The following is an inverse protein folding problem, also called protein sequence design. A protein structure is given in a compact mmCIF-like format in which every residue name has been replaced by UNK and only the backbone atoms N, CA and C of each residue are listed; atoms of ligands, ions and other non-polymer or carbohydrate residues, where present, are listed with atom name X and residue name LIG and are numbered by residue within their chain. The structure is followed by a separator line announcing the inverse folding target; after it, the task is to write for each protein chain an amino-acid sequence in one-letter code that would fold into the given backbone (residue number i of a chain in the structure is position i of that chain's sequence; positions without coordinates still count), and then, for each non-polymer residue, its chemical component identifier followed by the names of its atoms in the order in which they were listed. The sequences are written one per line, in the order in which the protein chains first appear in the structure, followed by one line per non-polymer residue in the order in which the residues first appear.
data_IF_683665345705
#
_entry.id   IF_683665345705
#
_cell.length_a   1.000
_cell.length_b   1.000
_cell.length_c   1.000
_cell.angle_alpha   90.00
_cell.angle_beta   90.00
_cell.angle_gamma   90.00
#
_symmetry.space_group_name_H-M   'P 1'
#
loop_
_entity.id
_entity.type
_entity.pdbx_description
1 polymer ?
#
# COMPACT_ATOMS: atom_id res chain seq x y z
N UNK A 1 -8.46 7.77 7.05
CA UNK A 1 -8.65 6.51 6.03
C UNK A 1 -7.93 5.38 6.77
N UNK A 2 -8.19 4.31 5.45
CA UNK A 2 -7.80 2.98 5.66
C UNK A 2 -7.23 2.65 4.17
N UNK A 3 -5.69 1.77 4.50
CA UNK A 3 -5.08 1.55 2.82
C UNK A 3 -4.40 0.00 3.34
N UNK A 4 -4.99 -1.35 2.60
CA UNK A 4 -4.11 -2.53 2.40
C UNK A 4 -2.98 -2.20 2.59
N UNK A 5 -2.06 -2.42 3.13
CA UNK A 5 -0.98 -2.91 3.16
C UNK A 5 -0.09 -4.29 3.58
N UNK A 6 1.15 -4.59 3.36
CA UNK A 6 2.17 -5.37 3.54
C UNK A 6 3.68 -5.24 3.24
N UNK A 7 4.47 -5.82 3.85
CA UNK A 7 5.78 -5.62 3.81
C UNK A 7 6.02 -5.74 2.50
N UNK A 8 6.39 -4.71 1.93
CA UNK A 8 7.09 -4.77 0.21
C UNK A 8 7.66 -6.13 -0.08
N UNK A 9 8.10 -6.10 -1.15
CA UNK A 9 8.58 -7.76 -1.84
C UNK A 9 9.30 -7.06 -3.05
N UNK A 10 10.81 -7.90 -3.21
CA UNK A 10 11.74 -7.27 -4.50
C UNK A 10 11.11 -7.29 -5.49
N UNK A 11 11.50 -6.61 -6.55
CA UNK A 11 11.51 -6.97 -7.78
C UNK A 11 12.50 -7.22 -8.91
N UNK A 12 13.66 -6.58 -8.39
CA UNK A 12 15.20 -7.06 -9.35
C UNK A 12 15.31 -8.45 -8.99
N UNK A 13 15.79 -8.98 -10.14
CA UNK A 13 16.02 -10.26 -10.23
C UNK A 13 16.86 -11.20 -9.29
N UNK A 14 17.68 -10.20 -8.59
CA UNK A 14 18.62 -11.05 -7.38
C UNK A 14 17.19 -11.00 -6.10
N UNK A 15 16.99 -10.26 -5.62
CA UNK A 15 15.88 -10.47 -4.64
C UNK A 15 14.00 -10.57 -4.78
N UNK A 16 14.23 -10.73 -6.06
CA UNK A 16 12.68 -11.00 -6.62
C UNK A 16 11.78 -11.88 -5.61
N UNK A 17 10.42 -11.82 -5.23
CA UNK A 17 9.67 -12.26 -4.17
C UNK A 17 10.86 -12.23 -2.86
N UNK A 18 11.91 -11.72 -2.40
CA UNK A 18 12.30 -11.91 -1.21
C UNK A 18 11.97 -10.33 -0.58
N UNK A 19 12.41 -10.73 0.90
CA UNK A 19 12.66 -9.23 1.80
C UNK A 19 13.27 -9.71 2.91
N UNK A 20 14.19 -8.54 3.03
CA UNK A 20 15.42 -9.06 4.31
C UNK A 20 15.22 -7.62 5.64
N UNK A 21 15.23 -8.15 6.53
CA UNK A 21 15.65 -7.16 7.93
C UNK A 21 16.78 -7.00 8.24
N UNK A 22 17.10 -5.66 8.32
CA UNK A 22 18.62 -5.00 8.71
C UNK A 22 18.27 -4.17 9.84
N UNK A 23 20.04 -4.30 10.44
CA UNK A 23 20.63 -3.62 11.26
C UNK A 23 20.92 -2.16 10.66
N UNK A 24 21.62 -1.30 11.57
CA UNK A 24 21.79 0.08 10.81
C UNK A 24 23.43 -0.27 10.21
N UNK A 25 24.19 -1.81 10.60
CA UNK A 25 25.40 -1.77 10.39
C UNK A 25 25.23 -3.02 8.83
N UNK A 26 23.59 -2.90 8.23
CA UNK A 26 23.24 -4.06 7.35
C UNK A 26 23.36 -5.32 7.75
N UNK A 27 23.38 -5.73 8.94
CA UNK A 27 23.47 -7.06 9.67
C UNK A 27 21.79 -7.70 9.20
N UNK A 28 21.85 -8.77 9.24
CA UNK A 28 20.39 -9.53 9.10
C UNK A 28 20.09 -9.43 10.43
N UNK A 29 19.02 -9.38 11.15
CA UNK A 29 18.27 -8.76 12.04
C UNK A 29 17.15 -9.93 12.16
N UNK A 30 16.76 -10.47 11.46
CA UNK A 30 15.55 -11.94 11.48
C UNK A 30 15.64 -12.99 13.14
N UNK A 31 16.91 -13.75 13.33
CA UNK A 31 17.51 -13.83 14.14
C UNK A 31 17.31 -13.27 15.70
N UNK A 32 17.29 -11.99 16.00
CA UNK A 32 16.92 -10.75 17.07
C UNK A 32 15.28 -10.25 17.29
N UNK A 33 14.62 -10.89 15.29
CA UNK A 33 13.13 -10.22 15.41
C UNK A 33 12.89 -11.69 16.68
N UNK A 34 13.36 -12.59 16.19
CA UNK A 34 12.97 -14.25 16.63
C UNK A 34 12.79 -14.25 17.97
N UNK A 35 14.16 -13.73 18.63
CA UNK A 35 14.18 -13.48 19.72
C UNK A 35 13.75 -12.42 20.76
N UNK A 36 13.24 -11.99 20.43
CA UNK A 36 13.21 -9.98 21.14
C UNK A 36 11.77 -9.74 21.12
N UNK A 37 11.23 -9.91 19.84
CA UNK A 37 10.15 -9.84 19.48
C UNK A 37 8.93 -10.65 19.20
N UNK A 38 9.04 -11.97 19.98
CA UNK A 38 8.66 -13.25 19.22
C UNK A 38 8.05 -13.31 17.78
N UNK A 39 8.68 -12.92 16.78
CA UNK A 39 8.40 -13.20 15.71
C UNK A 39 8.52 -14.66 15.26
N UNK A 40 7.70 -15.29 14.47
CA UNK A 40 7.57 -16.44 14.15
C UNK A 40 9.13 -16.52 13.20
N UNK A 41 9.32 -17.98 13.02
CA UNK A 41 10.58 -18.24 12.31
C UNK A 41 10.59 -18.40 11.08
N UNK A 42 11.52 -17.89 10.15
CA UNK A 42 11.58 -17.77 8.94
C UNK A 42 13.16 -18.35 8.22
N UNK A 43 13.63 -18.87 7.19
CA UNK A 43 14.55 -19.49 6.38
C UNK A 43 15.25 -17.50 6.46
N UNK A 44 16.42 -17.69 6.74
CA UNK A 44 17.33 -16.68 6.57
C UNK A 44 17.15 -15.60 4.97
N UNK A 45 17.38 -14.73 5.41
CA UNK A 45 17.42 -14.18 3.43
C UNK A 45 18.57 -14.49 3.15
N UNK A 46 18.52 -15.17 1.68
CA UNK A 46 19.65 -15.62 0.54
C UNK A 46 19.24 -14.68 -0.80
N UNK A 47 20.10 -13.92 -0.96
CA UNK A 47 19.96 -13.93 -2.20
C UNK A 47 20.16 -14.92 -3.29
N UNK A 48 18.53 -14.56 -4.46
CA UNK A 48 19.20 -15.99 -5.65
C UNK A 48 20.40 -15.77 -6.03
N UNK A 49 20.88 -17.20 -6.54
CA UNK A 49 21.78 -17.55 -7.13
C UNK A 49 21.25 -17.69 -8.94
N UNK A 50 22.77 -17.51 -9.47
CA UNK A 50 22.93 -17.37 -10.90
C UNK A 50 21.80 -18.71 -11.15
N UNK A 51 21.74 -19.66 -10.71
CA UNK A 51 21.22 -20.89 -11.15
C UNK A 51 19.57 -21.47 -10.64
N UNK A 52 19.24 -20.71 -9.31
CA UNK A 52 17.99 -19.85 -8.98
C UNK A 52 17.27 -19.59 -9.70
N UNK A 53 17.54 -18.48 -10.25
CA UNK A 53 17.44 -17.37 -11.53
C UNK A 53 16.96 -17.87 -12.62
N UNK A 54 17.80 -19.28 -13.14
CA UNK A 54 16.73 -19.87 -14.00
C UNK A 54 15.95 -20.88 -14.29
N UNK A 55 15.95 -21.19 -12.40
CA UNK A 55 15.01 -22.58 -12.71
C UNK A 55 13.67 -21.68 -11.98
N UNK A 56 13.53 -20.26 -11.91
CA UNK A 56 12.08 -19.54 -11.66
C UNK A 56 11.71 -18.89 -12.60
N UNK A 57 12.36 -19.05 -13.66
CA UNK A 57 11.77 -17.92 -15.28
C UNK A 57 11.22 -19.62 -15.74
N UNK A 58 11.68 -21.08 -15.49
CA UNK A 58 10.96 -22.46 -16.03
C UNK A 58 9.95 -22.53 -15.06
N UNK A 59 9.80 -22.65 -13.67
CA UNK A 59 8.71 -22.70 -13.11
C UNK A 59 7.63 -21.74 -13.33
N UNK A 60 7.47 -20.26 -13.80
CA UNK A 60 6.64 -19.28 -14.00
C UNK A 60 6.09 -19.56 -15.36
N UNK A 61 6.67 -20.69 -15.97
CA UNK A 61 6.45 -20.65 -17.13
C UNK A 61 4.93 -21.96 -17.18
N UNK A 62 4.79 -22.59 -16.24
CA UNK A 62 4.24 -23.90 -16.22
C UNK A 62 2.94 -24.08 -14.88
N UNK A 63 2.88 -23.23 -14.43
CA UNK A 63 1.96 -23.45 -12.98
C UNK A 63 0.99 -21.59 -13.15
N UNK A 64 -0.29 -21.98 -13.79
CA UNK A 64 -1.51 -21.13 -13.14
C UNK A 64 -2.59 -21.33 -13.76
N UNK A 65 -3.03 -22.10 -14.65
CA UNK A 65 -4.22 -22.14 -15.24
C UNK A 65 -5.25 -22.86 -14.47
N UNK A 66 -6.00 -21.80 -14.01
CA UNK A 66 -7.35 -21.34 -12.87
C UNK A 66 -8.43 -20.63 -13.70
N UNK A 67 -9.53 -20.44 -14.59
CA UNK A 67 -9.75 -19.28 -15.46
C UNK A 67 -11.43 -19.33 -14.19
N UNK A 68 -11.38 -17.78 -13.28
CA UNK A 68 -12.08 -17.25 -13.21
C UNK A 68 -13.03 -16.51 -13.81
N UNK A 69 -14.07 -16.60 -14.24
CA UNK A 69 -14.78 -15.66 -14.99
C UNK A 69 -15.06 -14.44 -13.93
N UNK A 70 -14.78 -13.53 -14.12
CA UNK A 70 -15.03 -12.32 -13.80
C UNK A 70 -15.22 -11.28 -14.89
N UNK A 71 -16.64 -10.84 -15.01
CA UNK A 71 -17.06 -9.94 -16.37
C UNK A 71 -16.73 -8.61 -16.84
N UNK A 72 -16.07 -8.56 -17.85
CA UNK A 72 -15.62 -7.26 -18.59
C UNK A 72 -17.11 -5.68 -18.74
N UNK A 73 -16.68 -4.79 -17.81
CA UNK A 73 -17.51 -3.62 -18.91
C UNK A 73 -16.43 -2.99 -18.84
N UNK A 74 -16.26 -2.68 -20.99
CA UNK A 74 -15.64 -1.72 -21.30
C UNK A 74 -15.76 0.15 -21.14
N UNK A 75 -14.91 0.96 -20.52
CA UNK A 75 -14.90 2.02 -21.03
C UNK A 75 -13.90 2.30 -22.38
N UNK A 76 -14.98 2.54 -23.19
CA UNK A 76 -14.25 2.52 -24.37
C UNK A 76 -13.46 3.99 -24.81
N UNK A 77 -12.12 3.70 -25.46
CA UNK A 77 -11.26 4.14 -25.13
C UNK A 77 -9.41 3.93 -24.49
N UNK A 78 -8.90 2.95 -25.40
CA UNK A 78 -7.59 2.59 -25.15
C UNK A 78 -7.34 1.71 -24.07
N UNK A 79 -6.20 0.80 -24.67
CA UNK A 79 -5.94 -0.78 -24.38
C UNK A 79 -4.91 -0.85 -23.06
N UNK A 80 -5.71 -1.08 -22.19
CA UNK A 80 -5.12 -1.88 -21.21
C UNK A 80 -5.97 -2.34 -20.18
N UNK A 81 -5.56 -4.22 -20.82
CA UNK A 81 -6.42 -4.89 -19.87
C UNK A 81 -5.95 -5.02 -18.17
N UNK A 82 -7.07 -5.59 -17.64
CA UNK A 82 -6.68 -5.55 -16.07
C UNK A 82 -6.56 -7.06 -15.73
N UNK A 83 -5.54 -7.65 -16.25
CA UNK A 83 -4.50 -8.86 -15.24
C UNK A 83 -3.84 -8.59 -14.42
N UNK A 84 -3.77 -9.69 -13.65
CA UNK A 84 -2.30 -10.12 -12.59
C UNK A 84 -1.33 -9.79 -13.36
N UNK A 85 -0.74 -8.76 -13.77
CA UNK A 85 0.27 -9.39 -14.12
C UNK A 85 1.48 -9.39 -13.19
N UNK A 86 2.26 -10.36 -13.35
CA UNK A 86 3.59 -10.66 -12.55
C UNK A 86 4.33 -9.40 -13.18
N UNK A 87 4.59 -8.73 -11.87
CA UNK A 87 5.77 -7.50 -11.88
C UNK A 87 6.51 -7.64 -12.81
N UNK A 88 6.53 -6.83 -13.66
CA UNK A 88 8.06 -7.31 -14.89
C UNK A 88 9.39 -6.69 -14.10
N UNK A 89 10.32 -8.00 -14.31
CA UNK A 89 11.49 -7.54 -13.69
C UNK A 89 12.11 -6.14 -13.99
N UNK A 90 12.38 -5.30 -13.90
CA UNK A 90 13.00 -3.87 -13.67
C UNK A 90 14.25 -4.06 -14.09
N UNK A 91 14.68 -2.98 -14.73
CA UNK A 91 16.05 -2.83 -15.42
C UNK A 91 16.72 -2.11 -14.29
N UNK A 92 17.34 -2.95 -13.43
CA UNK A 92 18.40 -2.59 -12.19
C UNK A 92 19.07 -0.74 -12.24
N UNK A 93 19.19 -0.39 -13.54
CA UNK A 93 19.47 0.62 -13.82
C UNK A 93 18.98 1.87 -13.50
N UNK A 94 17.51 1.81 -13.54
CA UNK A 94 16.59 2.58 -12.96
C UNK A 94 15.91 2.88 -11.27
N UNK A 95 17.23 1.58 -10.91
CA UNK A 95 16.88 2.01 -9.17
C UNK A 95 17.80 3.06 -8.91
N UNK A 96 17.13 4.16 -7.18
CA UNK A 96 17.65 5.31 -7.29
C UNK A 96 18.25 4.53 -5.93
N UNK A 97 17.91 3.45 -5.28
CA UNK A 97 18.65 3.28 -4.48
C UNK A 97 19.13 1.15 -4.52
N UNK A 98 20.10 1.24 -5.48
CA UNK A 98 20.40 -0.35 -6.01
C UNK A 98 20.61 -0.92 -4.74
N UNK A 99 21.70 -0.92 -3.79
CA UNK A 99 21.71 -1.19 -2.62
C UNK A 99 21.08 -1.97 -1.62
N UNK A 100 19.52 -1.29 -1.77
CA UNK A 100 18.44 -1.40 -1.31
C UNK A 100 17.30 -1.92 -2.22
N UNK A 101 17.36 -1.78 -3.26
CA UNK A 101 16.41 -2.37 -4.15
C UNK A 101 16.96 -3.30 -5.30
N UNK A 102 18.26 -3.80 -5.45
CA UNK A 102 18.33 -4.50 -6.49
C UNK A 102 19.36 -5.69 -5.75
N UNK A 103 20.58 -5.37 -4.77
CA UNK A 103 21.35 -6.66 -4.04
C UNK A 103 20.87 -7.21 -3.21
N UNK A 104 20.02 -5.98 -2.45
CA UNK A 104 19.28 -6.59 -1.31
C UNK A 104 17.93 -5.94 -1.11
N UNK A 105 17.22 -6.51 -0.27
CA UNK A 105 15.89 -5.87 -0.49
C UNK A 105 14.79 -5.32 1.36
N UNK A 106 15.89 -4.75 1.67
CA UNK A 106 15.33 -4.14 3.62
C UNK A 106 14.21 -3.81 3.06
N UNK A 107 13.26 -4.20 3.72
CA UNK A 107 11.58 -3.95 4.24
C UNK A 107 11.76 -3.34 5.58
N UNK A 108 12.69 -3.67 6.32
CA UNK A 108 13.12 -2.82 8.03
C UNK A 108 14.34 -2.32 8.34
N UNK A 109 14.22 -1.51 8.72
CA UNK A 109 15.88 -1.14 8.73
C UNK A 109 15.83 -0.36 10.25
N UNK A 110 16.18 -0.96 11.09
CA UNK A 110 15.83 -0.83 12.65
C UNK A 110 17.06 -1.35 13.80
N UNK A 111 17.69 -0.54 14.52
CA UNK A 111 18.77 -0.94 15.43
C UNK A 111 17.60 -1.51 17.16
N UNK A 112 18.26 -1.86 17.69
CA UNK A 112 17.60 -2.31 18.77
C UNK A 112 16.73 -1.61 19.56
N UNK A 113 15.96 -1.40 19.87
CA UNK A 113 14.73 -0.36 20.94
C UNK A 113 14.43 0.30 19.68
N UNK A 114 14.77 0.72 18.51
CA UNK A 114 13.85 1.09 17.36
C UNK A 114 12.44 0.86 16.93
N UNK A 115 11.64 2.09 16.77
CA UNK A 115 10.50 1.99 16.56
C UNK A 115 10.04 1.27 15.66
N UNK A 116 10.68 1.02 14.37
CA UNK A 116 10.62 -0.08 13.28
C UNK A 116 10.36 -1.54 13.90
N UNK A 117 11.32 -1.60 14.69
CA UNK A 117 11.18 -3.21 15.74
C UNK A 117 9.89 -3.58 16.18
N UNK A 118 8.98 -2.94 16.75
CA UNK A 118 7.83 -2.69 16.89
C UNK A 118 6.79 -3.23 16.46
N UNK A 119 7.15 -2.80 14.76
CA UNK A 119 5.82 -3.29 14.22
C UNK A 119 5.76 -4.94 13.96
N UNK A 120 4.13 -5.07 13.88
CA UNK A 120 3.77 -6.56 13.98
C UNK A 120 4.61 -7.56 12.74
N UNK A 121 4.92 -8.72 13.09
CA UNK A 121 5.63 -9.57 11.65
C UNK A 121 4.13 -9.74 11.04
N UNK A 122 3.22 -9.68 11.41
CA UNK A 122 1.83 -9.73 10.56
C UNK A 122 1.77 -9.31 9.39
N UNK A 123 3.01 -7.89 9.19
CA UNK A 123 2.96 -7.46 7.67
C UNK A 123 3.76 -8.07 6.69
N UNK A 124 4.67 -9.29 7.13
CA UNK A 124 5.10 -10.08 6.67
C UNK A 124 3.97 -11.25 5.90
N UNK A 125 4.19 -11.27 4.25
CA UNK A 125 2.78 -12.22 3.88
C UNK A 125 3.47 -13.74 3.96
N UNK A 126 4.78 -13.68 4.28
CA UNK A 126 4.81 -15.37 4.38
C UNK A 126 4.79 -15.77 5.51
N UNK A 127 4.66 -14.87 6.74
CA UNK A 127 4.09 -15.21 8.18
C UNK A 127 3.00 -15.49 8.29
N UNK A 128 2.12 -15.04 7.82
CA UNK A 128 0.42 -15.36 7.62
C UNK A 128 -0.59 -15.33 6.14
N UNK A 129 -0.81 -16.60 6.20
CA UNK A 129 -2.00 -16.80 4.91
C UNK A 129 -2.93 -16.34 4.63
N UNK A 130 -3.71 -15.61 5.96
CA UNK A 130 -5.23 -15.78 6.26
C UNK A 130 -5.38 -14.21 6.80
N UNK A 131 -4.49 -13.36 6.96
CA UNK A 131 -4.18 -12.03 7.49
C UNK A 131 -4.63 -10.77 6.80
N UNK A 132 -5.09 -10.21 6.63
CA UNK A 132 -5.04 -8.78 5.85
C UNK A 132 -4.58 -8.10 6.71
N UNK A 133 -3.74 -7.06 6.28
CA UNK A 133 -3.62 -5.88 7.38
C UNK A 133 -3.82 -4.38 6.21
N UNK A 134 -4.08 -3.11 7.00
CA UNK A 134 -4.06 -2.21 6.47
C UNK A 134 -3.60 -0.85 7.39
N UNK A 135 -3.01 -0.03 7.02
CA UNK A 135 -2.29 1.03 7.30
C UNK A 135 -3.54 1.83 7.48
N UNK A 136 -3.91 2.97 8.98
CA UNK A 136 -5.00 3.45 9.52
C UNK A 136 -4.48 5.03 9.70
N UNK A 137 -4.60 6.05 8.73
CA UNK A 137 -3.97 7.55 9.83
C UNK A 137 -5.00 7.76 10.01
N UNK A 138 -4.72 8.31 11.33
CA UNK A 138 -5.67 9.77 11.60
C UNK A 138 -4.91 11.44 11.58
N UNK A 139 -5.23 12.15 12.39
CA UNK A 139 -4.19 13.28 13.09
C UNK A 139 -3.86 12.87 13.91
N UNK A 140 -3.83 12.19 14.61
CA UNK A 140 -3.13 11.95 16.12
C UNK A 140 -1.94 10.41 16.26
N UNK A 141 -2.44 9.69 15.66
CA UNK A 141 -2.18 8.47 15.31
C UNK A 141 -2.29 7.49 14.13
N UNK A 142 -1.22 6.70 13.93
CA UNK A 142 -0.91 5.24 12.49
C UNK A 142 -1.13 4.41 13.11
N UNK A 143 -1.92 3.45 12.53
CA UNK A 143 -2.24 2.05 12.94
C UNK A 143 -1.93 1.08 12.27
N UNK A 144 -1.54 0.21 12.68
CA UNK A 144 -1.56 -1.31 11.75
C UNK A 144 -2.94 -2.25 12.35
N UNK A 145 -3.58 -2.13 11.25
CA UNK A 145 -4.63 -3.25 11.64
C UNK A 145 -5.13 -4.28 11.14
N UNK A 146 -5.43 -5.87 11.43
CA UNK A 146 -5.39 -6.90 11.28
C UNK A 146 -6.93 -7.29 11.02
N UNK A 147 -7.11 -8.02 10.47
CA UNK A 147 -8.54 -8.55 9.79
C UNK A 147 -8.31 -10.16 9.16
N UNK A 148 -8.82 -10.66 10.39
CA UNK A 148 -9.06 -12.21 10.33
C UNK A 148 -10.35 -12.94 9.49
N UNK A 149 -10.10 -13.81 8.80
CA UNK A 149 -11.04 -14.10 7.62
C UNK A 149 -12.21 -14.31 7.62
N UNK A 150 -12.74 -14.60 8.88
CA UNK A 150 -13.88 -14.55 9.67
C UNK A 150 -14.50 -13.02 9.95
N UNK A 151 -14.04 -12.03 10.06
CA UNK A 151 -14.58 -11.02 10.41
C UNK A 151 -14.16 -9.57 9.68
N UNK A 152 -14.07 -9.40 8.45
CA UNK A 152 -13.26 -8.94 7.39
C UNK A 152 -13.86 -7.02 7.93
N UNK A 153 -14.86 -6.71 8.52
CA UNK A 153 -15.66 -5.46 9.02
C UNK A 153 -14.74 -5.40 10.83
N UNK A 154 -14.64 -6.42 11.63
CA UNK A 154 -13.60 -6.15 12.63
C UNK A 154 -12.34 -6.05 12.88
N UNK A 155 -11.95 -4.99 12.69
CA UNK A 155 -10.14 -4.69 12.57
C UNK A 155 -9.95 -5.24 13.91
N UNK A 156 -8.97 -5.36 14.22
CA UNK A 156 -7.93 -5.60 15.44
C UNK A 156 -6.77 -4.33 15.53
N UNK A 157 -6.37 -3.78 16.31
CA UNK A 157 -5.45 -3.26 16.46
C UNK A 157 -4.21 -4.18 16.51
N UNK A 158 -3.45 -4.19 15.57
CA UNK A 158 -1.86 -4.95 15.87
C UNK A 158 -0.96 -4.02 16.65
N UNK A 159 -0.71 -2.80 15.94
CA UNK A 159 0.56 -1.78 16.39
C UNK A 159 -0.47 -0.71 16.47
N UNK A 160 0.09 0.47 17.20
CA UNK A 160 -0.08 1.65 16.88
C UNK A 160 1.14 2.79 17.44
N UNK A 161 1.37 3.71 16.78
CA UNK A 161 2.33 4.53 17.37
C UNK A 161 1.46 6.55 16.86
N UNK A 162 2.33 7.52 17.74
CA UNK A 162 1.61 8.52 17.41
C UNK A 162 2.24 8.96 16.41
N UNK A 163 1.31 9.99 14.99
CA UNK A 163 2.08 10.34 14.19
C UNK A 163 3.04 11.65 14.26
N UNK A 164 3.22 11.74 15.28
CA UNK A 164 4.29 12.64 15.40
C UNK A 164 5.60 12.18 15.48
N UNK A 165 5.76 10.35 15.39
CA UNK A 165 6.89 9.28 15.72
C UNK A 165 7.15 9.32 14.10
N UNK A 166 6.40 9.68 13.27
CA UNK A 166 6.69 9.58 11.96
C UNK A 166 7.43 10.62 10.97
N UNK A 167 8.47 11.13 10.53
CA UNK A 167 8.78 11.98 10.22
C UNK A 167 8.85 12.40 8.88
N UNK A 168 8.72 10.97 8.23
CA UNK A 168 8.09 10.75 6.77
C UNK A 168 7.97 9.60 6.28
N UNK A 169 6.92 9.80 4.78
CA UNK A 169 6.32 8.93 4.01
C UNK A 169 6.80 9.14 2.77
N UNK A 170 7.42 8.24 1.95
CA UNK A 170 7.73 8.62 0.86
C UNK A 170 7.30 7.31 -0.09
N UNK A 171 7.03 7.76 -1.69
CA UNK A 171 6.63 7.31 -2.45
C UNK A 171 7.82 6.10 -3.18
N UNK A 172 8.14 4.87 -3.47
CA UNK A 172 9.74 4.20 -3.77
C UNK A 172 9.16 3.79 -5.18
N UNK A 173 9.75 4.47 -6.15
CA UNK A 173 9.08 4.28 -7.78
C UNK A 173 9.63 2.83 -8.43
N UNK A 174 10.77 2.40 -7.71
CA UNK A 174 11.66 1.27 -8.23
C UNK A 174 10.29 0.04 -8.73
N UNK A 175 9.44 -0.63 -7.66
CA UNK A 175 8.38 -1.37 -7.90
C UNK A 175 7.39 -0.90 -9.07
N UNK A 176 7.56 0.36 -10.08
CA UNK A 176 7.24 -0.08 -11.17
C UNK A 176 5.34 0.50 -10.64
N UNK A 177 4.55 -0.25 -11.43
CA UNK A 177 3.06 -0.06 -11.81
C UNK A 177 2.72 -0.14 -9.86
N UNK A 178 3.07 -0.56 -9.07
CA UNK A 178 2.76 -0.88 -7.58
C UNK A 178 3.94 -0.51 -6.76
N UNK A 179 3.60 1.05 -6.90
CA UNK A 179 4.94 1.60 -5.94
C UNK A 179 5.12 1.36 -4.68
N UNK A 180 6.03 0.64 -3.64
CA UNK A 180 6.15 0.77 -2.47
C UNK A 180 5.99 2.05 -1.92
N UNK A 181 5.82 1.85 -0.92
CA UNK A 181 6.37 2.84 0.17
C UNK A 181 7.25 3.25 1.26
N UNK A 182 8.13 4.02 1.69
CA UNK A 182 8.89 4.00 3.05
C UNK A 182 8.50 4.49 3.93
N UNK A 183 8.24 4.06 5.06
CA UNK A 183 7.55 4.95 6.62
C UNK A 183 9.14 5.17 7.46
N UNK A 184 9.75 6.23 7.64
CA UNK A 184 10.97 7.17 8.50
C UNK A 184 9.95 7.44 9.60
N UNK A 185 11.14 6.58 10.92
CA UNK A 185 10.81 7.30 12.14
C UNK A 185 11.51 8.20 12.75
N UNK A 186 10.76 8.90 13.71
CA UNK A 186 12.09 9.92 14.37
C UNK A 186 12.97 9.63 14.96
N UNK A 187 13.51 8.31 15.07
CA UNK A 187 14.43 7.30 15.76
C UNK A 187 15.82 6.86 14.76
N UNK A 188 15.39 7.81 13.62
CA UNK A 188 15.97 6.78 12.05
C UNK A 188 15.81 5.96 11.37
N UNK A 189 15.18 5.14 12.60
CA UNK A 189 14.87 3.50 11.55
C UNK A 189 13.40 3.59 10.50
N UNK A 190 13.16 2.73 9.69
CA UNK A 190 12.45 2.72 8.74
C UNK A 190 11.75 1.46 8.14
N UNK A 191 10.46 1.19 7.41
CA UNK A 191 9.47 0.14 7.31
C UNK A 191 9.31 0.87 5.66
N UNK A 192 9.45 -0.46 4.72
CA UNK A 192 9.06 -0.52 3.69
C UNK A 192 7.90 -1.17 3.15
N UNK A 193 6.98 -0.94 3.17
CA UNK A 193 5.71 -1.35 2.76
C UNK A 193 4.95 -0.87 1.01
N UNK A 194 4.11 -2.14 0.55
CA UNK A 194 3.51 -2.12 -0.51
C UNK A 194 1.96 -1.86 -0.22
N UNK A 195 1.33 -0.62 -0.75
CA UNK A 195 0.09 -1.03 -0.87
C UNK A 195 -1.02 -1.34 -2.07
N UNK A 196 -1.64 -2.30 -1.94
CA UNK A 196 -1.75 -3.32 -2.95
C UNK A 196 -2.77 -2.83 -3.43
N UNK A 197 -3.13 -1.51 -3.93
CA UNK A 197 -3.78 -0.38 -4.50
C UNK A 197 -2.97 0.66 -5.17
N UNK A 198 -2.54 0.35 -6.60
CA UNK A 198 -1.61 1.52 -7.34
C UNK A 198 -2.32 3.02 -6.97
N UNK A 199 -3.22 2.92 -6.91
CA UNK A 199 -3.56 4.58 -7.34
C UNK A 199 -3.83 4.96 -5.89
N UNK A 200 -3.57 4.46 -4.67
CA UNK A 200 -3.92 4.49 -3.35
C UNK A 200 -2.53 4.69 -2.85
N UNK A 201 -0.97 4.86 -3.22
CA UNK A 201 -0.08 4.73 -2.76
C UNK A 201 0.62 6.25 -2.54
N UNK A 202 0.32 6.87 -3.05
CA UNK A 202 0.46 8.41 -2.82
C UNK A 202 -0.19 9.20 -1.98
N UNK A 203 -2.19 9.00 -2.30
CA UNK A 203 -2.84 9.47 -1.07
C UNK A 203 -2.10 8.78 0.19
N UNK A 204 -1.78 7.77 0.55
CA UNK A 204 -1.49 7.16 2.07
C UNK A 204 -0.36 8.05 2.14
N UNK A 205 1.01 8.12 1.40
CA UNK A 205 2.09 9.19 1.73
C UNK A 205 1.52 10.37 2.02
N UNK A 206 0.37 10.80 1.23
CA UNK A 206 0.30 12.12 1.62
C UNK A 206 -0.49 11.80 3.16
N UNK A 207 -1.11 11.36 3.18
CA UNK A 207 -2.23 11.18 4.75
C UNK A 207 -1.29 11.14 6.09
N UNK A 208 -0.16 10.10 5.62
CA UNK A 208 1.07 10.19 6.88
C UNK A 208 1.56 11.09 6.86
N UNK A 209 2.45 11.98 5.65
CA UNK A 209 2.69 13.70 5.79
C UNK A 209 2.36 14.78 6.73
N UNK A 210 0.48 14.56 6.43
CA UNK A 210 -0.34 15.84 6.12
C UNK A 210 -0.42 16.35 5.94
N UNK A 211 -0.28 16.16 4.50
CA UNK A 211 -0.40 16.88 2.96
C UNK A 211 -1.74 16.83 2.19
N UNK A 212 -2.25 16.49 3.16
CA UNK A 212 -3.48 15.53 2.77
C UNK A 212 -4.34 15.55 3.73
N UNK A 213 -5.62 15.84 3.89
CA UNK A 213 -7.03 15.71 5.07
C UNK A 213 -7.99 15.37 4.77
N UNK A 214 -8.51 13.95 5.05
CA UNK A 214 -9.95 13.68 5.37
C UNK A 214 -10.88 15.53 6.04
N UNK A 215 -11.68 15.75 4.92
CA UNK A 215 -12.74 17.23 5.37
C UNK A 215 -13.93 16.65 5.52
N UNK A 216 -14.77 17.12 6.74
CA UNK A 216 -16.06 16.66 6.71
C UNK A 216 -17.16 17.54 5.14
N UNK A 217 -18.29 16.61 5.35
CA UNK A 217 -18.80 17.25 4.12
C UNK A 217 -19.70 18.51 3.90
N UNK A 218 -19.49 19.21 5.31
CA UNK A 218 -20.06 20.29 5.53
C UNK A 218 -18.74 21.30 5.21
N UNK A 219 -17.22 21.22 5.04
CA UNK A 219 -16.33 21.83 3.96
C UNK A 219 -16.67 21.67 3.04
N UNK A 220 -17.15 20.95 2.39
CA UNK A 220 -17.67 20.82 0.76
C UNK A 220 -18.26 22.55 0.29
N UNK A 221 -18.25 22.81 -1.10
CA UNK A 221 -19.04 23.75 -1.63
C UNK A 221 -19.97 23.25 -1.69
N UNK A 222 -21.35 24.22 -2.37
CA UNK A 222 -22.66 23.99 -2.72
C UNK A 222 -22.52 22.75 -4.08
N UNK A 223 -21.75 23.65 -5.18
CA UNK A 223 -21.46 22.84 -6.07
C UNK A 223 -20.73 21.44 -5.91
N UNK A 224 -19.31 21.03 -5.17
CA UNK A 224 -18.94 20.01 -4.84
C UNK A 224 -20.18 18.72 -4.38
N UNK A 225 -21.32 19.29 -3.22
CA UNK A 225 -22.30 18.77 -2.59
C UNK A 225 -23.25 18.12 -3.73
N UNK A 226 -24.02 18.75 -4.95
CA UNK A 226 -24.53 18.56 -5.84
C UNK A 226 -24.02 17.63 -6.69
N UNK A 227 -22.72 17.58 -7.05
CA UNK A 227 -22.10 16.76 -7.86
C UNK A 227 -21.77 15.67 -7.23
N UNK A 228 -21.64 15.42 -6.41
CA UNK A 228 -21.40 14.35 -5.15
C UNK A 228 -23.11 13.31 -5.07
N UNK A 229 -23.95 14.23 -4.82
CA UNK A 229 -25.29 13.88 -5.05
C UNK A 229 -25.78 12.95 -6.09
N UNK A 230 -25.02 13.96 -7.25
CA UNK A 230 -25.55 13.36 -9.03
C UNK A 230 -24.82 11.98 -9.00
N UNK A 231 -23.37 11.97 -8.88
CA UNK A 231 -23.03 11.07 -9.01
C UNK A 231 -23.21 10.12 -8.06
N UNK A 232 -23.31 9.96 -6.85
CA UNK A 232 -24.20 8.62 -6.20
C UNK A 232 -25.46 8.02 -6.30
N UNK A 233 -26.32 9.12 -7.35
CA UNK A 233 -27.53 8.60 -7.69
C UNK A 233 -27.18 8.11 -9.46
N UNK A 234 -26.71 8.73 -10.14
CA UNK A 234 -25.97 8.11 -11.31
C UNK A 234 -25.27 6.53 -10.77
N UNK A 235 -24.60 6.20 -10.17
CA UNK A 235 -23.71 4.66 -9.92
C UNK A 235 -24.28 4.29 -8.53
N UNK A 236 -25.34 4.50 -8.14
CA UNK A 236 -26.26 3.82 -7.45
C UNK A 236 -25.48 3.56 -6.26
N UNK A 237 -24.76 4.81 -5.37
CA UNK A 237 -23.78 4.20 -4.50
C UNK A 237 -25.16 3.91 -3.32
N UNK A 238 -24.53 3.47 -2.35
CA UNK A 238 -24.45 2.68 -1.13
C UNK A 238 -25.05 3.58 0.34
N UNK A 239 -26.10 3.97 0.20
CA UNK A 239 -26.35 5.48 1.41
C UNK A 239 -26.00 4.64 2.52
N UNK A 240 -26.17 3.36 2.82
CA UNK A 240 -25.59 2.80 4.37
C UNK A 240 -24.30 3.39 4.95
N UNK A 241 -23.08 3.81 3.77
CA UNK A 241 -21.55 3.68 4.11
C UNK A 241 -21.69 5.41 3.68
N UNK A 242 -21.45 6.21 4.17
CA UNK A 242 -20.99 7.86 4.28
C UNK A 242 -19.94 8.10 3.12
N UNK A 243 -19.61 8.64 2.08
CA UNK A 243 -18.65 9.33 1.33
C UNK A 243 -17.85 9.34 2.19
N UNK A 244 -16.14 9.32 1.54
CA UNK A 244 -15.52 9.86 2.40
C UNK A 244 -14.59 11.00 1.23
N UNK A 245 -14.55 12.39 2.18
CA UNK A 245 -13.85 13.49 1.38
C UNK A 245 -12.36 13.82 2.15
N UNK A 246 -11.73 13.92 0.94
CA UNK A 246 -10.32 13.89 1.24
C UNK A 246 -9.58 15.33 0.47
N UNK A 247 -9.18 16.54 1.13
CA UNK A 247 -8.74 17.84 0.64
C UNK A 247 -7.12 16.82 0.19
N UNK A 248 -6.68 17.20 -1.04
CA UNK A 248 -5.53 16.92 -1.78
C UNK A 248 -4.59 17.99 -1.85
N UNK A 249 -3.31 18.01 -1.90
CA UNK A 249 -2.22 19.24 -1.60
C UNK A 249 -2.79 20.41 -2.56
N UNK A 250 -3.12 19.56 -3.81
CA UNK A 250 -3.48 20.93 -4.96
C UNK A 250 -4.66 21.80 -4.22
N UNK A 251 -4.95 21.39 -3.11
CA UNK A 251 -6.07 22.25 -2.71
C UNK A 251 -7.75 21.68 -3.49
N UNK A 252 -7.38 20.36 -4.59
CA UNK A 252 -8.57 19.46 -5.08
C UNK A 252 -9.54 19.06 -3.62
N UNK A 253 -10.45 18.54 -3.99
CA UNK A 253 -11.46 17.25 -3.40
C UNK A 253 -10.92 15.99 -4.02
N UNK A 254 -10.80 15.29 -3.00
CA UNK A 254 -11.17 13.87 -3.96
C UNK A 254 -12.06 13.07 -2.96
N UNK A 255 -13.51 12.79 -3.55
CA UNK A 255 -14.12 11.73 -2.70
C UNK A 255 -14.26 10.10 -2.97
N UNK A 256 -14.55 9.27 -2.68
CA UNK A 256 -14.61 8.28 -2.69
C UNK A 256 -16.17 7.68 -1.93
N UNK A 257 -17.17 7.26 -2.94
CA UNK A 257 -18.20 6.43 -2.66
C UNK A 257 -18.15 5.07 -2.75
N UNK A 258 -19.08 4.35 -1.91
CA UNK A 258 -19.25 2.41 -2.05
C UNK A 258 -20.46 2.66 -3.14
N UNK A 259 -20.20 1.71 -3.81
CA UNK A 259 -21.40 1.15 -4.65
C UNK A 259 -22.57 0.20 -3.75
N UNK A 260 -23.69 0.10 -3.95
CA UNK A 260 -24.81 -0.49 -3.31
C UNK A 260 -24.61 -2.57 -3.62
N UNK A 261 -24.32 -3.35 -3.17
CA UNK A 261 -24.63 -4.55 -3.38
C UNK A 261 -23.48 -5.11 -4.05
N UNK A 262 -22.36 -4.68 -4.12
CA UNK A 262 -21.08 -5.14 -4.62
C UNK A 262 -20.22 -5.95 -3.37
N UNK A 263 -19.68 -7.28 -3.55
CA UNK A 263 -18.79 -7.77 -2.97
C UNK A 263 -17.57 -7.07 -3.45
N UNK A 264 -16.49 -6.16 -3.25
CA UNK A 264 -15.75 -6.09 -3.69
C UNK A 264 -15.67 -5.09 -5.01
N UNK A 265 -16.49 -4.56 -5.25
CA UNK A 265 -16.45 -4.08 -6.49
C UNK A 265 -15.31 -2.50 -6.22
N UNK A 266 -14.51 -1.96 -7.01
CA UNK A 266 -13.83 -0.57 -6.86
C UNK A 266 -14.56 0.32 -6.61
N UNK A 267 -14.45 1.41 -5.63
CA UNK A 267 -15.02 2.60 -4.94
C UNK A 267 -15.00 3.54 -6.37
N UNK A 268 -16.43 4.31 -6.07
CA UNK A 268 -16.76 4.98 -7.52
C UNK A 268 -15.37 6.63 -6.55
N UNK A 269 -14.55 6.62 -7.57
CA UNK A 269 -13.64 7.69 -7.31
C UNK A 269 -14.23 9.40 -7.77
N UNK A 270 -13.74 10.36 -7.07
CA UNK A 270 -14.05 11.82 -8.14
C UNK A 270 -13.56 12.42 -7.66
N UNK A 271 -12.78 13.72 -8.08
CA UNK A 271 -11.85 14.46 -8.11
C UNK A 271 -12.75 15.80 -8.60
N UNK A 272 -12.33 16.86 -7.73
CA UNK A 272 -13.62 18.09 -8.31
C UNK A 272 -12.33 19.16 -7.91
N UNK A 273 -12.85 20.09 -8.25
CA UNK A 273 -12.50 21.62 -8.13
C UNK A 273 -12.98 22.28 -7.10
N UNK A 274 -13.30 23.53 -6.78
CA UNK A 274 -14.01 24.34 -5.77
C UNK A 274 -15.48 24.43 -6.15
N UNK A 275 -15.54 24.64 -7.92
CA UNK A 275 -16.76 24.39 -8.69
C UNK A 275 -17.25 23.08 -8.90
N UNK A 276 -16.86 22.12 -8.33
CA UNK A 276 -17.91 20.53 -8.40
C UNK A 276 -17.23 20.15 -9.76
N UNK A 277 -16.58 20.96 -10.65
CA UNK A 277 -16.07 20.83 -12.08
C UNK A 277 -15.43 19.42 -11.98
N UNK A 278 -15.11 18.18 -12.23
CA UNK A 278 -14.21 16.68 -12.40
C UNK A 278 -12.76 17.83 -13.06
N UNK A 279 -11.99 17.33 -12.00
CA UNK A 279 -10.22 18.10 -11.90
C UNK A 279 -9.74 16.78 -12.20
N UNK A 280 -8.42 16.85 -13.34
CA UNK A 280 -7.38 16.07 -12.68
C UNK A 280 -6.48 16.38 -11.97
N UNK A 281 -5.95 15.03 -10.93
CA UNK A 281 -5.56 15.25 -10.01
C UNK A 281 -3.79 15.66 -10.83
N UNK A 282 -3.18 16.50 -9.47
CA UNK A 282 -1.74 17.41 -9.93
C UNK A 282 -0.84 16.27 -9.83
N UNK A 283 0.17 16.39 -10.26
CA UNK A 283 1.69 15.59 -9.76
C UNK A 283 1.96 16.23 -7.89
N UNK A 284 1.47 14.73 -7.64
CA UNK A 284 1.28 14.72 -5.75
C UNK A 284 0.49 14.49 -4.95
N UNK A 285 -0.59 14.70 -5.88
CA UNK A 285 -2.06 14.56 -5.48
C UNK A 285 -2.39 13.00 -5.44
N UNK A 286 -2.16 12.09 -6.35
CA UNK A 286 -2.75 10.47 -6.08
C UNK A 286 -1.76 9.88 -6.82
#
# INVERSE_FOLDING_TARGET
MRWPVEFATGVAPLVEGRRSFRGADRRDIERELQAEEDWPGQPEFAVLDTGEQRGQRAVNGLLRWVPTVVGAIVNLGGPSGVGSDPREPRDPSESREPENEVEDFPVMWAERGTLARTVPWELDPDRVEHLATDLAVTDRTVYVLGYGPKSPDAAEVLWSTPRSTVTTAEVMPYSGAYPDLRLTFADGSWIRLNAKATSQTQLLVNAVNGTSRVIPEADLTEAQRAQVTETARRFKADSSRPPVFTRLPSGLVHAELRRAGGKGGSPISLCMDVDGAPAAPRPGDM
#
